data_IF_607444983414
#
_entry.id   IF_607444983414
#
_cell.length_a   1.000
_cell.length_b   1.000
_cell.length_c   1.000
_cell.angle_alpha   90.00
_cell.angle_beta   90.00
_cell.angle_gamma   90.00
#
_symmetry.space_group_name_H-M   'P 1'
#
loop_
_entity.id
_entity.type
_entity.pdbx_description
1 polymer ?
#
# COMPACT_ATOMS: atom_id res chain seq x y z
N UNK A 1 -21.54 -44.84 -51.25
CA UNK A 1 -21.06 -45.54 -50.45
C UNK A 1 -20.64 -44.49 -49.04
N UNK A 2 -20.75 -45.28 -47.69
CA UNK A 2 -20.71 -44.17 -46.54
C UNK A 2 -18.80 -44.50 -46.85
N UNK A 3 -18.19 -43.57 -45.52
CA UNK A 3 -18.36 -43.42 -44.11
C UNK A 3 -18.11 -42.22 -43.31
N UNK A 4 -18.42 -41.96 -42.07
CA UNK A 4 -17.89 -41.12 -40.59
C UNK A 4 -16.74 -40.67 -40.93
N UNK A 5 -16.22 -39.29 -40.07
CA UNK A 5 -17.01 -38.46 -39.30
C UNK A 5 -15.63 -38.36 -37.82
N UNK A 6 -15.95 -37.29 -37.32
CA UNK A 6 -15.51 -36.83 -35.98
C UNK A 6 -13.86 -37.08 -35.43
N UNK A 7 -13.31 -35.83 -35.33
CA UNK A 7 -13.22 -34.81 -34.37
C UNK A 7 -12.46 -33.60 -33.74
N UNK A 8 -12.56 -32.88 -33.15
CA UNK A 8 -11.19 -31.97 -32.29
C UNK A 8 -10.86 -32.32 -31.88
N UNK A 9 -8.97 -31.62 -32.24
CA UNK A 9 -8.36 -31.24 -30.42
C UNK A 9 -7.53 -30.39 -30.65
N UNK A 10 -8.21 -29.16 -30.24
CA UNK A 10 -7.66 -27.81 -29.90
C UNK A 10 -6.64 -28.46 -28.63
N UNK A 11 -5.62 -27.83 -28.46
CA UNK A 11 -4.56 -27.67 -27.48
C UNK A 11 -3.78 -26.40 -27.55
N UNK A 12 -4.49 -25.45 -26.64
CA UNK A 12 -4.10 -24.08 -26.00
C UNK A 12 -3.33 -24.65 -24.70
N UNK A 13 -2.09 -24.35 -24.91
CA UNK A 13 -1.25 -24.59 -23.36
C UNK A 13 -2.14 -23.73 -22.52
N UNK A 14 -2.72 -23.89 -21.43
CA UNK A 14 -3.02 -23.25 -20.18
C UNK A 14 -1.62 -23.01 -19.20
N UNK A 15 -1.19 -21.71 -19.18
CA UNK A 15 0.02 -21.30 -18.28
C UNK A 15 -0.99 -21.31 -16.55
N UNK A 16 -0.71 -21.86 -16.07
CA UNK A 16 -1.85 -22.22 -14.75
C UNK A 16 -0.76 -21.38 -14.02
N UNK A 17 -1.27 -20.39 -13.33
CA UNK A 17 -0.58 -19.14 -12.41
C UNK A 17 -1.35 -19.57 -11.15
N UNK A 18 -0.74 -19.94 -9.84
CA UNK A 18 -1.11 -19.87 -8.69
C UNK A 18 -1.88 -19.08 -8.48
N UNK A 19 -3.39 -19.00 -8.08
CA UNK A 19 -4.54 -17.94 -7.74
C UNK A 19 -4.37 -18.12 -6.28
N UNK A 20 -3.83 -17.01 -5.65
CA UNK A 20 -4.21 -16.76 -4.57
C UNK A 20 -4.99 -16.24 -4.19
N UNK A 21 -6.11 -16.96 -3.23
CA UNK A 21 -7.46 -16.58 -2.87
C UNK A 21 -7.78 -15.15 -1.88
N UNK A 22 -8.91 -14.92 -1.84
CA UNK A 22 -9.09 -13.56 -1.19
C UNK A 22 -9.16 -13.67 0.64
N UNK A 23 -8.57 -12.72 0.95
CA UNK A 23 -8.39 -12.31 2.68
C UNK A 23 -9.57 -12.21 3.26
N UNK A 24 -10.01 -13.03 3.95
CA UNK A 24 -11.34 -13.06 4.86
C UNK A 24 -11.08 -12.51 6.32
N UNK A 25 -11.77 -11.48 6.63
CA UNK A 25 -11.14 -11.08 8.10
C UNK A 25 -11.64 -11.94 9.16
N UNK A 26 -10.91 -11.87 10.27
CA UNK A 26 -10.85 -12.61 11.76
C UNK A 26 -10.74 -11.87 13.00
N UNK A 27 -12.10 -11.69 13.55
CA UNK A 27 -12.77 -10.83 15.05
C UNK A 27 -11.75 -11.48 16.20
N UNK A 28 -10.94 -10.56 16.84
CA UNK A 28 -10.01 -10.61 18.24
C UNK A 28 -11.42 -10.63 19.01
N UNK A 29 -11.58 -11.81 19.92
CA UNK A 29 -12.49 -12.03 20.80
C UNK A 29 -11.94 -11.69 22.22
N UNK A 30 -11.76 -10.67 22.84
CA UNK A 30 -11.57 -10.76 23.93
C UNK A 30 -12.09 -11.66 25.24
N UNK A 31 -11.15 -12.34 25.87
CA UNK A 31 -11.51 -13.13 27.17
C UNK A 31 -12.47 -12.45 28.15
N UNK A 32 -13.41 -13.16 28.46
CA UNK A 32 -14.53 -13.03 29.92
C UNK A 32 -13.52 -13.44 31.25
N UNK A 33 -13.55 -12.79 32.31
CA UNK A 33 -13.35 -13.21 33.43
C UNK A 33 -14.53 -13.22 34.62
N UNK A 34 -15.04 -13.98 34.86
CA UNK A 34 -15.99 -14.16 36.36
C UNK A 34 -14.73 -13.71 37.44
N UNK A 35 -15.78 -12.90 38.17
CA UNK A 35 -15.63 -13.54 39.79
C UNK A 35 -16.42 -12.21 40.43
N UNK A 36 -17.49 -13.00 41.28
CA UNK A 36 -18.01 -12.63 42.15
C UNK A 36 -17.94 -10.98 43.33
N UNK A 37 -19.00 -10.74 43.49
CA UNK A 37 -19.32 -9.18 44.36
C UNK A 37 -19.34 -9.41 45.73
N UNK A 38 -19.57 -8.13 46.31
CA UNK A 38 -20.25 -7.78 47.45
C UNK A 38 -20.88 -6.55 47.50
N UNK A 39 -21.85 -6.82 47.88
CA UNK A 39 -22.53 -5.19 48.02
C UNK A 39 -22.22 -3.59 49.23
N UNK A 40 -22.23 -2.62 48.92
CA UNK A 40 -22.17 -1.39 49.94
C UNK A 40 -22.41 0.05 49.25
N UNK A 41 -23.12 0.86 49.99
CA UNK A 41 -24.02 1.72 49.44
C UNK A 41 -23.56 2.82 50.04
N UNK A 42 -23.54 3.94 48.81
CA UNK A 42 -23.68 5.24 49.34
C UNK A 42 -23.38 6.54 48.30
N UNK A 43 -24.41 7.69 48.37
CA UNK A 43 -24.51 8.64 47.39
C UNK A 43 -23.40 9.58 47.46
N UNK A 44 -22.88 9.87 46.43
CA UNK A 44 -22.17 11.77 46.10
C UNK A 44 -21.92 12.07 44.93
N UNK A 45 -22.50 12.89 44.40
CA UNK A 45 -22.29 13.59 43.07
C UNK A 45 -20.55 14.43 43.04
N UNK A 46 -20.00 13.90 41.99
CA UNK A 46 -19.06 14.01 41.14
C UNK A 46 -18.80 14.48 40.03
N UNK A 47 -19.39 15.33 39.57
CA UNK A 47 -18.99 16.13 38.18
C UNK A 47 -17.76 15.68 37.41
N UNK A 48 -17.38 15.24 36.89
CA UNK A 48 -16.12 14.90 36.20
C UNK A 48 -15.89 15.14 35.13
N UNK A 49 -15.36 15.93 34.90
CA UNK A 49 -15.51 16.73 33.15
C UNK A 49 -15.00 15.95 32.19
N UNK A 50 -15.48 15.34 31.18
CA UNK A 50 -15.48 15.10 30.32
C UNK A 50 -14.59 15.72 29.13
N UNK A 51 -14.17 16.79 29.75
CA UNK A 51 -13.11 17.97 28.83
C UNK A 51 -12.17 17.16 28.57
N UNK A 52 -11.39 16.36 28.81
CA UNK A 52 -9.95 15.89 28.79
C UNK A 52 -10.16 14.66 27.05
N UNK A 53 -11.10 14.03 27.79
CA UNK A 53 -11.21 13.09 26.18
C UNK A 53 -11.33 13.73 25.13
N UNK A 54 -12.84 14.62 24.96
CA UNK A 54 -12.95 15.85 24.03
C UNK A 54 -11.57 16.55 23.37
N UNK A 55 -11.14 17.08 24.17
CA UNK A 55 -9.95 18.30 23.69
C UNK A 55 -8.62 17.24 22.73
N UNK A 56 -8.18 15.94 23.37
CA UNK A 56 -7.54 14.89 23.00
C UNK A 56 -7.85 14.73 21.46
N UNK A 57 -9.29 13.77 21.16
CA UNK A 57 -10.07 13.82 20.28
C UNK A 57 -10.04 15.15 19.07
N UNK A 58 -10.24 16.10 19.52
CA UNK A 58 -9.81 17.28 18.71
C UNK A 58 -8.61 18.05 18.58
N UNK A 59 -7.71 17.44 19.38
CA UNK A 59 -6.24 17.77 19.07
C UNK A 59 -5.45 17.31 18.13
N UNK A 60 -6.02 15.78 18.38
CA UNK A 60 -5.61 14.38 17.24
C UNK A 60 -5.99 14.98 15.64
N UNK A 61 -7.30 15.35 15.61
CA UNK A 61 -8.14 15.89 14.16
C UNK A 61 -7.45 17.59 13.67
N UNK A 62 -6.49 18.20 14.40
CA UNK A 62 -6.39 19.26 13.94
C UNK A 62 -4.92 19.02 13.02
N UNK A 63 -4.44 18.33 13.34
CA UNK A 63 -2.81 17.85 12.82
C UNK A 63 -2.53 17.09 11.83
N UNK A 64 -3.38 16.56 11.38
CA UNK A 64 -3.47 15.48 10.49
C UNK A 64 -4.05 16.41 8.47
N UNK A 65 -3.63 16.05 7.36
CA UNK A 65 -3.78 16.40 6.28
C UNK A 65 -4.86 16.02 6.16
N UNK A 66 -5.94 16.87 5.04
CA UNK A 66 -6.67 16.61 4.90
C UNK A 66 -6.94 15.38 3.36
N UNK A 67 -8.13 14.98 3.24
CA UNK A 67 -8.23 14.30 2.63
C UNK A 67 -8.01 14.00 1.08
N UNK A 68 -7.60 13.81 0.36
CA UNK A 68 -7.22 12.41 -0.43
C UNK A 68 -5.69 12.54 0.13
N UNK A 69 -5.31 11.27 0.91
CA UNK A 69 -3.86 10.88 1.15
C UNK A 69 -3.49 9.58 0.29
N UNK A 70 -2.54 9.93 -0.71
CA UNK A 70 -1.20 9.89 -1.33
C UNK A 70 0.37 9.56 -1.54
N UNK A 71 0.45 8.07 -1.94
CA UNK A 71 2.25 8.35 -2.45
C UNK A 71 2.08 7.81 -3.73
N UNK A 72 3.23 8.76 -4.42
CA UNK A 72 3.51 7.95 -5.57
C UNK A 72 4.81 7.37 -5.62
N UNK A 73 5.27 6.82 -6.61
CA UNK A 73 6.50 6.30 -6.87
C UNK A 73 6.79 6.53 -8.77
N UNK A 74 7.48 7.60 -8.85
CA UNK A 74 7.09 7.40 -10.55
C UNK A 74 8.77 6.92 -10.91
N UNK A 75 8.87 5.70 -11.22
CA UNK A 75 10.01 4.80 -11.43
C UNK A 75 9.95 5.55 -13.05
N UNK A 76 11.22 4.54 -13.96
CA UNK A 76 11.30 4.36 -15.26
C UNK A 76 10.45 3.87 -16.12
N UNK A 77 9.73 3.05 -15.93
CA UNK A 77 8.40 2.22 -16.79
C UNK A 77 7.49 2.17 -16.16
N UNK A 78 6.91 2.30 -14.80
CA UNK A 78 5.91 2.30 -13.69
C UNK A 78 6.18 3.16 -13.15
N UNK A 79 4.47 3.97 -13.11
CA UNK A 79 4.35 4.92 -11.68
C UNK A 79 3.32 4.07 -11.05
N UNK A 80 3.81 4.47 -9.65
CA UNK A 80 2.58 3.26 -8.72
C UNK A 80 1.95 4.20 -7.72
N UNK A 81 0.81 4.23 -7.17
CA UNK A 81 0.30 5.00 -6.60
C UNK A 81 -0.37 4.33 -5.83
N UNK A 82 -0.44 4.36 -4.41
CA UNK A 82 -0.73 4.12 -2.96
C UNK A 82 -2.29 5.43 -2.19
N UNK A 83 -3.20 4.77 -2.34
CA UNK A 83 -4.32 5.24 -1.95
C UNK A 83 -5.07 4.80 -0.61
N UNK A 84 -5.05 5.57 0.31
CA UNK A 84 -5.84 5.61 1.47
C UNK A 84 -7.19 5.66 1.76
N UNK A 85 -7.82 4.79 1.38
CA UNK A 85 -9.45 4.94 1.53
C UNK A 85 -10.34 5.16 2.75
N UNK A 86 -10.86 6.20 3.58
CA UNK A 86 -10.65 6.13 4.89
C UNK A 86 -12.34 5.09 4.71
N UNK A 87 -12.87 4.25 5.70
CA UNK A 87 -13.81 3.30 6.07
C UNK A 87 -14.84 3.75 7.36
N UNK A 88 -13.75 4.96 8.01
CA UNK A 88 -14.86 5.47 8.99
C UNK A 88 -15.05 6.87 9.18
N UNK A 89 -15.64 7.25 8.20
CA UNK A 89 -15.88 8.58 7.15
C UNK A 89 -17.42 8.53 8.79
N UNK A 90 -17.57 9.73 9.25
CA UNK A 90 -18.90 10.14 9.83
C UNK A 90 -19.64 11.06 8.67
N UNK A 91 -20.85 10.77 9.41
CA UNK A 91 -22.20 11.61 8.47
C UNK A 91 -21.93 12.96 8.36
N UNK A 92 -21.53 13.75 9.75
CA UNK A 92 -20.69 15.25 9.35
C UNK A 92 -19.39 15.53 8.57
N UNK A 93 -18.69 14.18 8.61
CA UNK A 93 -17.28 14.70 7.42
C UNK A 93 -18.03 14.28 6.15
N UNK A 94 -18.85 13.75 5.67
CA UNK A 94 -19.24 13.52 4.81
C UNK A 94 -20.37 14.63 4.19
N UNK A 95 -20.86 15.27 5.21
CA UNK A 95 -21.75 16.65 4.66
C UNK A 95 -20.61 17.71 4.88
N UNK A 96 -19.33 17.87 5.27
CA UNK A 96 -18.43 18.87 4.87
C UNK A 96 -17.72 18.62 3.52
N UNK A 97 -17.83 17.07 3.19
CA UNK A 97 -16.85 16.58 2.02
C UNK A 97 -17.18 17.58 0.94
N UNK A 98 -16.12 17.91 0.12
CA UNK A 98 -16.32 18.57 -1.29
C UNK A 98 -16.87 17.22 -2.31
N UNK A 99 -17.75 18.12 -3.46
CA UNK A 99 -18.46 16.91 -4.20
C UNK A 99 -17.05 16.24 -4.47
N UNK A 100 -16.14 16.80 -5.14
CA UNK A 100 -14.63 16.50 -6.20
C UNK A 100 -14.25 15.44 -4.99
N UNK A 101 -14.12 15.58 -3.96
CA UNK A 101 -13.19 14.13 -3.17
C UNK A 101 -14.15 12.97 -3.05
N UNK A 102 -15.47 13.49 -2.92
CA UNK A 102 -16.22 11.96 -3.06
C UNK A 102 -16.33 11.45 -4.62
N UNK A 103 -16.68 12.00 -5.44
CA UNK A 103 -16.39 11.84 -7.06
C UNK A 103 -14.86 11.28 -7.26
N UNK A 104 -14.01 11.82 -6.50
CA UNK A 104 -12.21 10.81 -7.13
C UNK A 104 -12.77 9.44 -6.16
N UNK A 105 -12.77 9.39 -4.66
CA UNK A 105 -13.10 8.39 -3.61
C UNK A 105 -13.50 7.21 -4.61
N UNK A 106 -15.08 7.90 -4.73
CA UNK A 106 -16.11 6.65 -6.18
C UNK A 106 -15.36 6.04 -7.41
N UNK A 107 -14.25 7.12 -7.75
CA UNK A 107 -13.61 6.76 -9.09
C UNK A 107 -12.35 5.74 -8.93
N UNK A 108 -11.67 6.17 -7.88
CA UNK A 108 -10.74 4.75 -7.50
C UNK A 108 -11.18 3.89 -6.79
N UNK A 109 -12.29 3.42 -5.91
CA UNK A 109 -13.09 2.66 -5.36
C UNK A 109 -14.39 1.79 -6.39
N UNK A 110 -14.18 2.30 -7.19
CA UNK A 110 -15.39 1.38 -7.85
C UNK A 110 -15.03 0.86 -9.37
N UNK A 111 -13.67 1.30 -9.56
CA UNK A 111 -13.02 0.83 -10.71
C UNK A 111 -11.96 0.38 -10.43
N UNK A 112 -11.63 -1.26 -11.08
CA UNK A 112 -10.18 -1.67 -11.42
C UNK A 112 -8.97 -0.98 -12.55
N UNK A 113 -9.65 -0.54 -13.76
CA UNK A 113 -9.28 -0.50 -14.86
C UNK A 113 -9.09 1.36 -14.89
N UNK A 114 -7.98 2.42 -15.43
CA UNK A 114 -8.13 3.44 -15.39
C UNK A 114 -8.15 4.06 -17.07
N UNK A 115 -8.38 4.63 -17.48
CA UNK A 115 -7.86 5.03 -18.68
C UNK A 115 -7.92 3.38 -19.47
N UNK A 116 -6.43 3.64 -19.97
CA UNK A 116 -6.34 2.56 -20.82
C UNK A 116 -5.49 1.36 -20.52
N UNK A 117 -4.61 2.24 -19.43
CA UNK A 117 -3.69 0.78 -19.29
C UNK A 117 -3.11 1.64 -17.33
N UNK A 118 -4.01 2.34 -16.66
CA UNK A 118 -3.95 2.12 -14.97
C UNK A 118 -5.02 0.86 -14.57
N UNK A 119 -4.06 0.51 -13.93
CA UNK A 119 -4.76 -1.14 -12.83
C UNK A 119 -4.65 -0.68 -11.77
N UNK A 120 -5.78 -0.93 -10.60
CA UNK A 120 -5.44 -1.55 -9.10
C UNK A 120 -5.65 -3.23 -9.02
N UNK A 121 -4.13 -3.08 -8.12
CA UNK A 121 -4.24 -4.63 -8.05
C UNK A 121 -5.08 -5.04 -6.76
N UNK A 122 -6.09 -4.93 -6.95
CA UNK A 122 -7.53 -5.67 -6.05
C UNK A 122 -6.66 -6.42 -5.06
N UNK A 123 -6.01 -7.84 -5.06
CA UNK A 123 -5.24 -8.17 -4.82
C UNK A 123 -4.17 -8.23 -3.31
N UNK A 124 -3.93 -7.47 -3.80
CA UNK A 124 -2.93 -6.71 -2.87
C UNK A 124 -3.99 -5.57 -1.61
N UNK A 125 -4.62 -5.22 -1.62
CA UNK A 125 -5.53 -4.45 -0.92
C UNK A 125 -5.17 -4.66 0.33
N UNK A 126 -4.77 -3.86 1.31
CA UNK A 126 -5.17 -3.89 2.75
C UNK A 126 -5.82 -3.26 3.58
N UNK A 127 -7.19 -4.57 3.91
CA UNK A 127 -8.19 -3.99 4.57
C UNK A 127 -8.13 -3.98 5.97
N UNK A 128 -9.06 -2.77 6.52
CA UNK A 128 -9.54 -2.41 8.32
C UNK A 128 -8.05 -1.90 8.44
N UNK A 129 -7.11 -1.31 7.90
CA UNK A 129 -5.52 -0.86 8.25
C UNK A 129 -6.23 0.24 9.15
N UNK A 130 -5.21 0.60 10.12
CA UNK A 130 -5.50 1.80 11.31
C UNK A 130 -4.26 2.42 10.41
N UNK A 131 -4.44 3.69 10.36
CA UNK A 131 -3.17 4.35 9.53
C UNK A 131 -3.48 5.88 10.29
N UNK A 132 -2.77 6.37 10.93
CA UNK A 132 -2.76 7.79 11.79
C UNK A 132 -3.94 7.69 12.16
N UNK A 133 -4.40 6.85 12.57
CA UNK A 133 -5.77 6.88 13.48
C UNK A 133 -7.01 6.94 12.61
N UNK A 134 -6.66 6.68 11.68
CA UNK A 134 -7.98 6.47 10.93
C UNK A 134 -8.31 5.24 10.49
N UNK A 135 -9.39 4.28 10.33
CA UNK A 135 -9.67 2.98 9.49
C UNK A 135 -10.21 3.44 8.25
N UNK A 136 -9.42 2.47 7.06
CA UNK A 136 -9.50 2.01 6.32
C UNK A 136 -8.98 1.69 5.73
N UNK A 137 -9.35 1.15 4.19
CA UNK A 137 -8.51 0.38 2.86
C UNK A 137 -7.14 1.40 2.19
N UNK A 138 -6.14 0.47 2.21
CA UNK A 138 -5.20 0.75 1.62
C UNK A 138 -5.00 -0.03 -0.09
N UNK A 139 -4.99 0.65 -1.06
CA UNK A 139 -5.27 0.54 -2.37
C UNK A 139 -3.87 1.05 -3.11
N UNK A 140 -3.34 -0.41 -4.26
CA UNK A 140 -2.30 -0.37 -4.71
C UNK A 140 -2.95 -0.21 -6.00
N UNK A 141 -2.43 0.75 -6.91
CA UNK A 141 -2.62 1.35 -8.74
C UNK A 141 -1.14 1.26 -8.85
N UNK A 142 -1.12 0.92 -10.61
CA UNK A 142 0.11 1.33 -11.21
C UNK A 142 -0.52 1.72 -12.40
N UNK A 143 0.40 2.22 -13.46
CA UNK A 143 0.68 2.96 -14.44
C UNK A 143 1.45 2.85 -15.38
N UNK A 144 2.01 2.65 -16.36
CA UNK A 144 3.36 3.01 -17.16
C UNK A 144 3.44 4.39 -16.97
N UNK A 145 4.60 4.74 -16.64
CA UNK A 145 5.07 5.98 -17.03
C UNK A 145 5.09 7.14 -18.36
N UNK A 146 5.13 6.22 -19.35
CA UNK A 146 4.71 6.93 -20.78
C UNK A 146 3.49 7.54 -20.70
N UNK A 147 2.32 7.01 -19.54
CA UNK A 147 0.85 7.64 -19.70
C UNK A 147 0.81 8.88 -18.85
N UNK A 148 1.83 8.95 -17.93
CA UNK A 148 1.88 10.08 -16.97
C UNK A 148 1.78 11.30 -17.21
N UNK A 149 1.08 11.84 -18.75
CA UNK A 149 0.49 13.10 -19.33
C UNK A 149 -0.87 12.86 -19.29
N UNK A 150 -1.21 11.60 -19.37
CA UNK A 150 -2.48 11.60 -19.67
C UNK A 150 -3.51 11.35 -18.53
N UNK A 151 -2.67 10.81 -17.17
CA UNK A 151 -3.00 11.05 -15.81
C UNK A 151 -3.00 12.40 -15.14
N UNK A 152 -2.00 13.17 -15.74
CA UNK A 152 -2.21 14.44 -15.38
C UNK A 152 -3.57 15.83 -15.69
N UNK A 153 -3.47 14.88 -17.07
CA UNK A 153 -4.74 15.38 -17.98
C UNK A 153 -6.37 14.70 -16.98
N UNK A 154 -5.92 14.16 -16.86
CA UNK A 154 -7.32 13.58 -15.70
C UNK A 154 -7.30 13.98 -14.56
N UNK A 155 -6.26 14.35 -13.75
CA UNK A 155 -6.13 15.19 -12.65
C UNK A 155 -6.67 16.65 -12.50
N UNK A 156 -6.34 17.02 -13.82
CA UNK A 156 -6.64 18.60 -14.07
C UNK A 156 -8.01 18.77 -14.35
N UNK A 157 -8.78 17.83 -15.17
CA UNK A 157 -9.95 17.98 -15.84
C UNK A 157 -11.53 17.22 -14.20
N UNK A 158 -10.50 16.35 -13.46
CA UNK A 158 -11.25 16.07 -12.28
C UNK A 158 -10.79 17.11 -10.92
N UNK A 159 -10.36 18.24 -11.37
CA UNK A 159 -9.59 19.07 -10.42
C UNK A 159 -8.78 18.96 -8.73
N UNK A 160 -7.87 17.89 -8.66
CA UNK A 160 -7.27 17.49 -7.65
C UNK A 160 -6.29 18.34 -7.43
N UNK A 161 -6.02 19.74 -7.71
CA UNK A 161 -5.67 20.61 -7.30
C UNK A 161 -6.62 21.27 -5.93
N UNK A 162 -7.82 20.92 -6.45
CA UNK A 162 -8.80 21.79 -5.04
C UNK A 162 -9.29 20.90 -3.84
N UNK A 163 -8.09 19.87 -4.02
CA UNK A 163 -8.44 18.84 -2.55
C UNK A 163 -7.34 18.64 -2.19
N UNK A 164 -5.82 18.66 -3.06
CA UNK A 164 -4.65 19.21 -1.90
C UNK A 164 -3.60 19.50 -2.90
N UNK A 165 -2.94 20.76 -2.49
CA UNK A 165 -2.25 20.89 -3.67
C UNK A 165 -0.40 20.45 -3.86
N UNK A 166 -0.01 19.33 -2.78
CA UNK A 166 1.03 18.92 -2.79
C UNK A 166 0.81 17.35 -1.84
N UNK A 167 1.71 16.58 -3.68
CA UNK A 167 1.65 15.25 -3.37
C UNK A 167 2.85 14.46 -3.09
N UNK A 168 3.45 14.02 -2.40
CA UNK A 168 4.03 13.32 -1.41
C UNK A 168 4.74 12.04 -3.34
N UNK A 169 5.76 12.21 -3.24
CA UNK A 169 6.06 11.43 -4.95
C UNK A 169 7.77 11.20 -4.59
N UNK A 170 8.18 9.98 -5.26
CA UNK A 170 9.39 9.34 -4.96
C UNK A 170 9.97 8.93 -5.98
N UNK A 171 10.67 8.35 -6.52
CA UNK A 171 11.45 7.97 -7.96
C UNK A 171 11.85 8.93 -8.79
N UNK A 172 13.14 8.56 -9.51
CA UNK A 172 14.06 9.57 -10.61
C UNK A 172 12.87 10.23 -11.33
N UNK A 173 11.33 9.87 -11.60
CA UNK A 173 10.33 10.74 -12.02
C UNK A 173 9.57 12.05 -11.38
N UNK A 174 9.69 11.58 -10.23
CA UNK A 174 9.33 12.83 -9.17
C UNK A 174 9.96 14.18 -9.71
N UNK A 175 11.66 14.24 -9.71
CA UNK A 175 12.42 15.27 -10.19
C UNK A 175 11.90 15.08 -12.02
N UNK A 176 12.11 14.18 -12.30
CA UNK A 176 11.83 14.72 -14.18
C UNK A 176 10.59 14.99 -14.56
N UNK A 177 9.81 14.72 -14.15
CA UNK A 177 8.23 15.41 -14.49
C UNK A 177 7.53 16.45 -13.52
N UNK A 178 8.43 17.36 -12.76
CA UNK A 178 7.67 18.05 -11.51
C UNK A 178 7.16 19.27 -11.88
N UNK A 179 8.06 19.86 -12.94
CA UNK A 179 7.08 21.29 -14.06
C UNK A 179 6.07 20.58 -14.37
N UNK A 180 5.96 19.21 -14.64
CA UNK A 180 4.35 18.78 -16.08
C UNK A 180 4.00 18.79 -14.65
N UNK A 181 3.79 18.57 -13.30
CA UNK A 181 2.74 18.32 -12.49
C UNK A 181 2.06 19.86 -12.00
N UNK A 182 2.78 20.79 -11.94
CA UNK A 182 2.77 22.13 -11.73
C UNK A 182 2.13 22.92 -12.82
N UNK A 183 2.26 22.76 -14.10
CA UNK A 183 1.83 23.19 -15.10
C UNK A 183 0.78 22.59 -15.89
N UNK A 184 0.65 20.96 -15.67
CA UNK A 184 -0.76 20.47 -16.34
C UNK A 184 -1.45 20.27 -15.25
N UNK A 185 -1.27 20.21 -13.71
CA UNK A 185 -2.20 19.73 -13.02
C UNK A 185 -2.56 20.84 -11.80
N UNK A 186 -1.54 21.88 -11.72
CA UNK A 186 -1.62 22.77 -10.75
C UNK A 186 -1.51 22.22 -9.29
N UNK A 187 -0.37 20.96 -9.25
CA UNK A 187 0.20 20.09 -8.33
C UNK A 187 1.82 20.14 -7.87
N UNK A 188 1.75 20.66 -6.95
CA UNK A 188 2.95 20.49 -6.10
C UNK A 188 3.66 18.79 -5.90
N UNK A 189 4.75 18.80 -6.07
CA UNK A 189 5.61 17.35 -5.15
C UNK A 189 6.45 17.57 -4.43
N UNK A 190 5.88 17.19 -3.25
CA UNK A 190 6.86 16.75 -2.18
C UNK A 190 7.99 15.79 -2.41
N UNK A 191 8.89 15.59 -3.03
CA UNK A 191 9.83 14.66 -3.52
C UNK A 191 10.61 14.45 -2.20
N UNK A 192 10.75 12.97 -2.18
CA UNK A 192 11.05 12.26 -1.30
C UNK A 192 12.57 11.29 -1.93
N UNK A 193 13.84 11.01 -1.24
CA UNK A 193 14.20 9.64 -1.41
C UNK A 193 13.61 8.48 -2.20
N UNK A 194 14.04 7.74 -2.86
CA UNK A 194 13.37 6.73 -3.61
C UNK A 194 13.87 5.43 -2.06
N UNK A 195 14.80 5.05 -1.81
CA UNK A 195 15.75 4.60 -1.61
C UNK A 195 15.07 4.24 0.03
N UNK A 196 15.15 5.47 0.95
CA UNK A 196 14.67 5.67 2.18
C UNK A 196 12.87 5.25 2.14
N UNK A 197 11.99 6.08 1.03
CA UNK A 197 10.96 5.39 0.99
C UNK A 197 10.76 4.03 0.43
N UNK A 198 11.24 3.42 0.09
CA UNK A 198 11.32 1.83 -0.26
C UNK A 198 11.68 0.80 1.32
N UNK A 199 12.67 1.12 2.17
CA UNK A 199 12.99 1.36 3.16
C UNK A 199 11.66 0.67 4.46
N UNK A 200 11.09 2.15 4.31
CA UNK A 200 10.33 2.48 5.34
C UNK A 200 9.02 1.77 4.84
N UNK A 201 8.42 1.47 3.62
CA UNK A 201 7.50 0.65 3.02
C UNK A 201 7.39 -0.08 3.36
N UNK A 202 8.97 -1.17 3.15
CA UNK A 202 8.64 -2.45 3.28
C UNK A 202 8.74 -2.71 4.86
N UNK A 203 9.47 -2.23 5.70
CA UNK A 203 9.16 -2.35 7.33
C UNK A 203 7.81 -2.10 7.62
N UNK A 204 7.27 -0.62 7.15
CA UNK A 204 5.94 -0.37 7.52
C UNK A 204 5.16 -1.66 7.05
N UNK A 205 4.76 -2.46 5.77
CA UNK A 205 4.33 -3.26 5.41
C UNK A 205 4.32 -4.86 6.11
N UNK A 206 5.49 -5.07 6.52
CA UNK A 206 5.30 -6.04 7.30
C UNK A 206 4.79 -5.99 8.91
N UNK A 207 5.07 -5.01 9.56
CA UNK A 207 4.76 -4.84 10.41
C UNK A 207 3.41 -4.46 10.53
N UNK A 208 2.60 -4.10 9.90
CA UNK A 208 0.98 -4.00 9.97
C UNK A 208 0.31 -5.66 9.09
N UNK A 209 0.43 -6.32 8.44
CA UNK A 209 0.00 -7.34 7.87
C UNK A 209 -0.09 -8.20 8.69
N UNK A 210 0.18 -8.02 10.36
CA UNK A 210 0.14 -9.06 11.24
C UNK A 210 -1.24 -10.18 11.05
N UNK A 211 -2.06 -9.99 10.20
CA UNK A 211 -3.49 -10.55 10.80
C UNK A 211 -3.27 -11.59 9.23
N UNK A 212 -2.45 -11.64 8.34
CA UNK A 212 -2.35 -12.43 7.19
C UNK A 212 -1.78 -13.41 7.34
N UNK A 213 -1.25 -14.30 6.22
CA UNK A 213 -0.20 -15.21 5.89
C UNK A 213 1.19 -14.14 5.71
N UNK A 214 2.43 -14.57 6.10
CA UNK A 214 3.42 -13.13 6.09
C UNK A 214 3.65 -12.31 5.03
N UNK A 215 4.16 -11.12 5.15
CA UNK A 215 4.51 -10.80 3.51
C UNK A 215 5.91 -11.31 2.84
N UNK A 216 6.75 -10.97 3.83
CA UNK A 216 7.80 -12.05 3.32
C UNK A 216 7.39 -13.80 3.07
N UNK A 217 8.22 -14.02 2.20
CA UNK A 217 8.60 -15.80 2.23
C UNK A 217 9.85 -16.06 1.49
N UNK A 218 10.32 -17.17 1.53
CA UNK A 218 11.35 -18.05 0.86
C UNK A 218 10.76 -19.20 0.22
N UNK A 219 11.66 -19.74 -0.71
CA UNK A 219 11.39 -21.14 -1.29
C UNK A 219 12.04 -21.77 -0.62
N UNK A 220 11.64 -23.13 0.30
CA UNK A 220 12.36 -23.90 0.24
C UNK A 220 12.45 -25.14 -0.79
N UNK A 221 13.73 -25.74 -0.96
CA UNK A 221 13.93 -26.67 -2.01
C UNK A 221 14.26 -25.82 -3.67
N UNK A 222 14.47 -24.54 -3.69
CA UNK A 222 13.98 -23.96 -4.60
C UNK A 222 15.21 -24.78 -6.10
N UNK A 223 15.64 -26.04 -5.80
CA UNK A 223 16.59 -26.99 -6.74
C UNK A 223 15.69 -27.58 -8.01
N UNK A 224 14.83 -28.50 -6.65
CA UNK A 224 14.05 -29.13 -6.79
C UNK A 224 12.63 -28.97 -7.06
N UNK A 225 12.56 -28.87 -7.84
CA UNK A 225 10.91 -28.66 -8.90
C UNK A 225 10.04 -29.73 -7.80
N UNK A 226 10.16 -30.76 -7.34
CA UNK A 226 9.00 -31.53 -6.53
C UNK A 226 8.74 -31.25 -5.05
N UNK A 227 10.03 -30.75 -4.84
CA UNK A 227 10.28 -30.39 -3.30
C UNK A 227 10.05 -28.99 -2.70
N UNK A 228 10.23 -28.31 -4.09
CA UNK A 228 10.09 -26.33 -4.09
C UNK A 228 8.85 -26.03 -3.39
N UNK A 229 8.58 -25.57 -1.89
CA UNK A 229 7.90 -25.16 -1.75
C UNK A 229 7.71 -23.81 -1.27
N UNK A 230 6.67 -22.64 -1.20
CA UNK A 230 6.87 -21.34 -0.31
C UNK A 230 6.69 -21.62 0.54
N UNK A 231 7.66 -20.78 1.65
CA UNK A 231 6.83 -20.68 3.17
C UNK A 231 6.89 -18.91 3.90
N UNK A 232 6.40 -19.02 4.80
CA UNK A 232 5.99 -17.51 5.10
C UNK A 232 7.63 -17.58 5.67
N UNK A 233 7.84 -15.83 5.75
CA UNK A 233 9.50 -15.30 6.54
C UNK A 233 8.61 -14.18 7.58
N UNK A 234 8.88 -14.36 8.69
CA UNK A 234 8.41 -13.38 9.73
C UNK A 234 9.84 -12.11 9.72
N UNK A 235 9.60 -11.48 9.46
CA UNK A 235 10.90 -9.93 9.25
C UNK A 235 11.35 -9.48 11.23
N UNK A 236 11.34 -10.50 11.72
CA UNK A 236 11.11 -9.96 13.43
C UNK A 236 12.53 -9.48 13.39
N UNK A 237 12.96 -8.44 14.00
CA UNK A 237 14.45 -7.72 13.72
C UNK A 237 15.51 -7.86 12.72
N UNK A 238 14.78 -7.11 11.68
CA UNK A 238 15.42 -7.98 10.61
C UNK A 238 16.45 -6.94 9.90
N UNK A 239 17.27 -6.57 11.32
CA UNK A 239 18.45 -6.42 10.94
C UNK A 239 19.48 -7.16 11.38
N UNK A 240 20.81 -7.58 10.70
CA UNK A 240 20.82 -6.74 9.50
C UNK A 240 20.04 -7.21 8.46
N UNK A 241 19.49 -6.51 7.46
CA UNK A 241 18.57 -6.63 5.97
C UNK A 241 19.62 -6.47 4.30
N UNK A 242 19.89 -6.94 3.62
CA UNK A 242 19.74 -6.45 2.75
C UNK A 242 18.90 -6.60 1.60
N UNK A 243 18.87 -5.29 1.55
CA UNK A 243 17.55 -4.81 0.62
C UNK A 243 17.75 -4.89 -1.23
N UNK A 244 17.40 -6.05 -2.21
CA UNK A 244 17.77 -5.91 -3.77
C UNK A 244 16.20 -5.56 -4.20
N UNK A 245 16.63 -4.04 -4.58
CA UNK A 245 15.38 -3.41 -5.38
C UNK A 245 15.66 -3.60 -6.61
N UNK A 246 15.00 -4.59 -7.85
CA UNK A 246 14.62 -4.68 -9.16
C UNK A 246 13.65 -4.18 -10.29
N UNK A 247 14.53 -3.13 -10.69
CA UNK A 247 13.59 -1.92 -11.50
C UNK A 247 14.29 -1.78 -12.70
N UNK A 248 13.72 -1.05 -13.34
CA UNK A 248 13.85 -0.37 -14.97
C UNK A 248 15.10 0.37 -15.02
N UNK A 249 15.79 0.34 -14.52
CA UNK A 249 17.66 1.18 -15.12
C UNK A 249 18.26 0.31 -16.36
N UNK A 250 18.15 1.19 -17.02
CA UNK A 250 18.70 0.84 -18.64
C UNK A 250 20.30 0.89 -18.51
N UNK A 251 21.13 -0.21 -18.23
CA UNK A 251 21.09 -1.41 -19.12
C UNK A 251 22.29 -2.04 -17.54
N UNK A 252 21.59 -3.53 -17.53
CA UNK A 252 22.04 -4.30 -16.42
C UNK A 252 21.08 -3.70 -14.88
N UNK A 253 20.36 -3.96 -14.68
CA UNK A 253 19.39 -4.71 -13.82
C UNK A 253 20.27 -3.55 -12.47
N UNK A 254 20.11 -2.49 -12.01
CA UNK A 254 20.36 -1.52 -10.68
C UNK A 254 19.79 -2.26 -9.90
N UNK A 255 20.54 -2.91 -9.21
CA UNK A 255 19.81 -3.64 -7.94
C UNK A 255 21.01 -2.46 -6.77
N UNK A 256 19.83 -1.77 -6.54
CA UNK A 256 20.19 -0.73 -5.20
C UNK A 256 20.00 -1.60 -4.24
N UNK A 257 21.42 -2.04 -3.95
CA UNK A 257 21.88 -2.36 -2.54
C UNK A 257 21.91 -1.94 -1.24
N UNK A 258 21.25 -1.58 -0.10
CA UNK A 258 21.26 -1.11 0.84
C UNK A 258 21.31 -2.24 2.03
N UNK A 259 22.58 -2.10 2.66
CA UNK A 259 23.11 -2.32 4.08
C UNK A 259 21.88 -1.72 4.86
N UNK A 260 21.09 -1.86 5.91
CA UNK A 260 20.55 -1.72 6.85
C UNK A 260 20.81 -2.32 7.87
N UNK A 261 21.96 -1.39 9.05
CA UNK A 261 22.73 -2.07 9.86
C UNK A 261 21.87 -0.37 11.19
N UNK A 262 21.33 -1.60 12.60
CA UNK A 262 21.27 -0.86 13.77
C UNK A 262 22.05 0.35 14.20
N UNK A 263 23.48 0.15 13.03
CA UNK A 263 24.40 1.61 13.96
C UNK A 263 25.06 1.92 12.24
N UNK A 264 25.54 3.46 12.48
CA UNK A 264 25.91 3.84 11.08
C UNK A 264 27.26 3.46 10.97
N UNK A 265 28.13 2.51 9.92
CA UNK A 265 28.89 2.12 9.55
C UNK A 265 29.24 2.03 8.18
N UNK A 266 30.04 2.90 7.92
CA UNK A 266 31.08 3.02 6.64
C UNK A 266 31.24 2.03 5.29
N UNK A 267 31.73 2.44 4.31
CA UNK A 267 31.91 0.92 2.76
C UNK A 267 32.16 0.12 3.42
N UNK A 268 31.28 -0.95 3.18
CA UNK A 268 32.35 -2.07 3.57
C UNK A 268 31.44 -3.34 2.12
N UNK A 269 32.26 -3.97 1.49
CA UNK A 269 33.06 -4.62 0.14
C UNK A 269 32.71 -5.95 0.98
N UNK A 270 31.43 -6.67 1.29
CA UNK A 270 31.70 -8.38 1.41
C UNK A 270 30.80 -9.16 0.53
N UNK A 271 31.37 -10.49 -0.36
CA UNK A 271 30.78 -11.04 -1.32
C UNK A 271 30.33 -12.33 -0.16
N UNK A 272 29.47 -12.89 -0.45
CA UNK A 272 28.75 -14.15 0.16
C UNK A 272 27.15 -14.26 -0.13
N UNK A 273 26.75 -15.89 0.09
CA UNK A 273 26.04 -15.84 -1.20
C UNK A 273 24.34 -15.43 -0.99
N UNK A 274 23.65 -15.18 -2.20
CA UNK A 274 22.61 -14.77 -2.78
C UNK A 274 20.97 -15.65 -1.89
N UNK A 275 20.60 -14.79 -0.90
CA UNK A 275 19.06 -14.52 -0.69
C UNK A 275 18.61 -13.78 -1.40
N UNK A 276 17.89 -13.53 -2.59
CA UNK A 276 16.86 -12.53 -3.19
C UNK A 276 15.92 -12.36 -2.38
N UNK A 277 15.43 -11.45 -1.72
CA UNK A 277 14.26 -11.38 -0.65
C UNK A 277 13.60 -9.99 -2.19
N UNK A 278 12.48 -11.14 -2.78
CA UNK A 278 11.87 -9.94 -3.75
C UNK A 278 10.60 -9.81 -2.90
N UNK A 279 10.07 -8.73 -2.23
CA UNK A 279 8.53 -7.81 -2.23
C UNK A 279 8.01 -7.56 -3.14
N UNK A 280 7.40 -8.16 -4.08
CA UNK A 280 6.28 -7.99 -5.23
C UNK A 280 5.05 -7.60 -4.78
#
# INVERSE_FOLDING_TARGET
MAFNGHQLDDTADEDETPSKQPRSGCFRQEPQSEAAAPAGRATTERRTSNSTARHRKDSVKKTRPPFPWFGMDIGGTLVKLVYFEPKDITAEEEQEEVENLKSIRRYLTSNTAYGKSGIRDVHLELQELTLDGRTGNLHFIRFPTHDLPAFLQMGRDKHFSSLHTTLCATGGGAYKFEADFRMMADLELHKLDELDCLVRGVLYIDSVVSCGPSECYYFENPTDPEQCVQKPYALENPYPLLLVNIGSGSASSLCTLRTTTNASLGPASAVGPSSAFAAC
#
